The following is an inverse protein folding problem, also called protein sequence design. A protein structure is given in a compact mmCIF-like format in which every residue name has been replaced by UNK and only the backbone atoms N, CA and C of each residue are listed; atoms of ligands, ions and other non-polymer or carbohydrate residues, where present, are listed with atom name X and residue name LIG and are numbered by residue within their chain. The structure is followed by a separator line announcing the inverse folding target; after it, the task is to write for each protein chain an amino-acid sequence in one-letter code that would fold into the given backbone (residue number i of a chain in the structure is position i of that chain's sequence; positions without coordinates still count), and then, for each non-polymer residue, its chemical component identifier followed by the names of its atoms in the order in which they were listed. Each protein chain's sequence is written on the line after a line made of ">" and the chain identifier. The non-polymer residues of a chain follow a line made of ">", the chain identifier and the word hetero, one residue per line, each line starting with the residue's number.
data_IF_318852771832
#
_entry.id   IF_318852771832
#
_cell.length_a   1.000
_cell.length_b   1.000
_cell.length_c   1.000
_cell.angle_alpha   90.00
_cell.angle_beta   90.00
_cell.angle_gamma   90.00
#
_symmetry.space_group_name_H-M   'P 1'
#
loop_
_entity.id
_entity.type
_entity.pdbx_description
1 polymer ?
#
# COMPACT_ATOMS: atom_id res chain seq x y z
N UNK A 1 -19.40 18.31 -10.84
CA UNK A 1 -18.22 18.27 -11.29
C UNK A 1 -17.41 17.89 -9.99
N UNK A 2 -16.37 16.85 -10.11
CA UNK A 2 -15.50 16.69 -8.85
C UNK A 2 -14.12 16.51 -9.39
N UNK A 3 -13.33 17.38 -8.52
CA UNK A 3 -11.76 17.02 -8.73
C UNK A 3 -11.44 16.35 -7.87
N UNK A 4 -10.40 15.67 -8.98
CA UNK A 4 -9.47 14.22 -8.24
C UNK A 4 -8.10 15.08 -8.27
N UNK A 5 -7.82 15.04 -6.94
CA UNK A 5 -6.05 15.20 -6.76
C UNK A 5 -5.29 13.68 -6.77
N UNK A 6 -4.65 13.76 -7.47
CA UNK A 6 -3.73 12.93 -8.03
C UNK A 6 -2.30 12.66 -7.08
N UNK A 7 -1.69 12.69 -5.52
CA UNK A 7 -0.81 12.44 -5.33
C UNK A 7 0.22 11.39 -5.59
N UNK A 8 1.68 11.65 -5.84
CA UNK A 8 2.47 10.42 -6.44
C UNK A 8 3.41 11.03 -5.57
N UNK A 9 3.73 9.63 -4.66
CA UNK A 9 4.96 9.81 -3.79
C UNK A 9 5.94 8.74 -3.99
N UNK A 10 7.26 8.73 -3.84
CA UNK A 10 8.18 7.88 -3.82
C UNK A 10 8.54 7.03 -2.60
N UNK A 11 8.15 5.53 -2.94
CA UNK A 11 7.89 4.61 -1.49
C UNK A 11 8.95 4.27 -0.72
N UNK A 12 9.97 5.16 -1.25
CA UNK A 12 11.33 4.41 -0.23
C UNK A 12 11.81 5.74 0.46
N UNK A 13 11.25 6.75 0.93
CA UNK A 13 11.19 8.26 1.55
C UNK A 13 10.06 9.08 2.03
N UNK A 14 8.63 8.84 1.43
CA UNK A 14 7.57 9.75 0.83
C UNK A 14 7.74 10.71 0.03
N UNK A 15 8.92 10.93 -0.52
CA UNK A 15 9.01 12.22 -1.26
C UNK A 15 8.29 12.40 -2.17
N UNK A 16 7.76 13.83 -2.14
CA UNK A 16 6.88 14.13 -3.18
C UNK A 16 7.32 13.35 -5.15
N UNK A 17 6.98 12.83 -5.50
CA UNK A 17 7.53 12.28 -7.50
C UNK A 17 6.53 13.68 -8.05
N UNK A 18 7.97 14.38 -8.61
CA UNK A 18 7.37 16.02 -9.57
C UNK A 18 7.71 15.10 -11.04
N UNK A 19 6.75 15.75 -11.80
CA UNK A 19 6.84 15.69 -13.50
C UNK A 19 6.18 14.30 -13.79
N UNK A 20 5.58 13.32 -12.39
CA UNK A 20 5.15 12.22 -13.11
C UNK A 20 3.92 11.98 -13.97
N UNK A 21 3.73 11.61 -14.97
CA UNK A 21 2.55 11.51 -15.97
C UNK A 21 1.82 10.58 -15.37
N UNK A 22 0.69 11.18 -15.57
CA UNK A 22 -0.65 10.87 -15.38
C UNK A 22 -1.76 10.91 -15.75
N UNK A 23 -2.27 9.64 -16.18
CA UNK A 23 -3.38 9.17 -17.01
C UNK A 23 -4.36 8.94 -16.39
N UNK A 24 -5.98 9.76 -16.67
CA UNK A 24 -6.98 8.99 -16.02
C UNK A 24 -7.93 8.17 -17.46
N UNK A 25 -8.48 7.53 -16.74
CA UNK A 25 -9.87 6.74 -18.22
C UNK A 25 -10.96 5.77 -17.20
N UNK A 26 -11.99 6.41 -17.82
CA UNK A 26 -13.07 5.86 -17.16
C UNK A 26 -13.85 4.32 -17.76
N UNK A 27 -13.58 3.76 -16.76
CA UNK A 27 -13.83 2.36 -17.05
C UNK A 27 -14.99 2.45 -18.33
N UNK A 28 -15.06 1.67 -19.75
CA UNK A 28 -15.63 2.17 -20.66
C UNK A 28 -15.39 2.93 -21.73
N UNK A 29 -14.25 3.42 -21.54
CA UNK A 29 -13.71 4.53 -22.61
C UNK A 29 -13.02 5.86 -22.65
N UNK A 30 -13.92 6.40 -22.02
CA UNK A 30 -13.22 7.86 -22.11
C UNK A 30 -12.28 8.22 -21.38
N UNK A 31 -11.23 8.96 -21.85
CA UNK A 31 -9.87 9.28 -21.59
C UNK A 31 -10.02 10.66 -21.48
N UNK A 32 -9.13 10.74 -20.49
CA UNK A 32 -8.80 12.54 -20.02
C UNK A 32 -8.01 12.90 -20.34
N UNK A 33 -7.51 14.25 -20.56
CA UNK A 33 -6.09 14.74 -20.87
C UNK A 33 -5.33 14.09 -19.66
N UNK A 34 -4.05 14.18 -19.99
CA UNK A 34 -2.89 13.45 -19.22
C UNK A 34 -2.50 15.33 -18.76
N UNK A 35 -2.08 14.51 -17.64
CA UNK A 35 -1.27 15.68 -16.41
C UNK A 35 -0.06 15.25 -16.07
N UNK A 36 0.73 15.82 -15.59
CA UNK A 36 1.84 15.96 -14.82
C UNK A 36 2.24 16.28 -13.68
N UNK A 37 2.46 15.28 -12.57
CA UNK A 37 2.32 16.23 -11.20
C UNK A 37 3.72 17.14 -10.60
N UNK A 38 2.79 18.22 -9.73
CA UNK A 38 3.49 19.73 -9.57
C UNK A 38 5.13 19.40 -8.79
N UNK A 39 4.96 20.38 -8.13
CA UNK A 39 6.30 20.47 -7.41
C UNK A 39 6.02 19.83 -5.88
N UNK A 40 4.58 19.94 -5.51
CA UNK A 40 4.89 19.08 -4.36
C UNK A 40 3.84 17.57 -4.62
N UNK A 41 4.18 17.18 -6.44
CA UNK A 41 3.93 15.86 -6.01
C UNK A 41 2.21 15.52 -6.48
N UNK A 42 1.32 16.55 -7.13
CA UNK A 42 0.29 16.35 -7.13
C UNK A 42 -0.10 16.52 -8.39
N UNK A 43 -1.72 16.19 -8.90
CA UNK A 43 -1.69 16.73 -10.07
C UNK A 43 -3.91 16.42 -10.18
N UNK A 44 -4.03 17.72 -11.08
CA UNK A 44 -5.32 17.71 -10.69
C UNK A 44 -6.33 17.64 -11.86
N UNK A 45 -7.36 16.73 -11.73
CA UNK A 45 -8.25 16.81 -13.33
C UNK A 45 -10.09 17.37 -12.43
N UNK A 46 -10.43 17.70 -13.83
CA UNK A 46 -11.80 18.23 -13.39
C UNK A 46 -12.75 17.01 -14.03
N UNK A 47 -13.65 16.56 -13.00
CA UNK A 47 -13.94 15.56 -13.50
C UNK A 47 -15.71 15.75 -13.90
N UNK A 48 -16.30 15.42 -15.02
CA UNK A 48 -17.92 16.05 -15.05
C UNK A 48 -18.83 14.99 -15.05
N UNK A 49 -18.28 13.78 -15.38
CA UNK A 49 -18.90 12.49 -15.37
C UNK A 49 -18.49 11.44 -14.41
N UNK A 50 -19.28 11.13 -13.08
CA UNK A 50 -19.45 9.96 -12.60
C UNK A 50 -19.71 8.48 -12.91
N UNK A 51 -18.33 8.00 -12.56
CA UNK A 51 -18.25 6.13 -12.61
C UNK A 51 -17.21 6.02 -12.04
N UNK A 52 -16.56 4.82 -12.48
CA UNK A 52 -15.06 3.91 -12.15
C UNK A 52 -14.44 4.55 -12.97
N UNK A 53 -13.16 4.75 -12.60
CA UNK A 53 -11.94 5.44 -13.46
C UNK A 53 -10.85 4.64 -12.92
N UNK A 54 -10.16 4.08 -13.98
CA UNK A 54 -8.66 3.77 -13.67
C UNK A 54 -7.69 4.99 -13.98
N UNK A 55 -6.96 4.72 -13.12
CA UNK A 55 -5.92 6.17 -12.70
C UNK A 55 -4.40 5.76 -12.94
N UNK A 56 -3.49 6.10 -13.81
CA UNK A 56 -2.22 5.60 -14.34
C UNK A 56 -1.09 5.97 -13.86
N UNK A 57 -0.19 6.08 -13.25
CA UNK A 57 1.39 7.26 -13.22
C UNK A 57 2.18 5.93 -13.43
N UNK A 58 3.01 7.06 -13.98
CA UNK A 58 4.16 6.46 -14.91
C UNK A 58 5.44 7.23 -15.13
N UNK A 59 6.70 7.14 -14.43
CA UNK A 59 7.81 7.90 -14.56
C UNK A 59 8.75 6.81 -14.73
N UNK A 60 9.64 7.15 -15.80
CA UNK A 60 10.92 6.53 -15.72
C UNK A 60 12.33 6.11 -14.98
N UNK A 61 12.36 5.14 -14.51
CA UNK A 61 12.81 4.52 -13.45
C UNK A 61 12.35 4.00 -12.54
N UNK A 62 10.95 4.55 -12.49
CA UNK A 62 9.76 3.78 -11.32
C UNK A 62 8.81 2.70 -11.95
N UNK A 63 8.38 2.20 -10.68
CA UNK A 63 7.29 0.96 -11.22
C UNK A 63 6.11 2.34 -11.66
N UNK A 64 5.27 1.20 -12.61
CA UNK A 64 3.79 1.91 -13.29
C UNK A 64 3.09 1.22 -12.38
N UNK A 65 2.15 2.29 -11.67
CA UNK A 65 0.82 2.49 -10.38
C UNK A 65 -0.36 2.62 -11.51
N UNK A 66 -1.07 1.54 -10.98
CA UNK A 66 -2.75 1.56 -11.80
C UNK A 66 -3.92 1.50 -10.67
N UNK A 67 -4.09 2.09 -10.09
CA UNK A 67 -5.68 2.16 -9.42
C UNK A 67 -6.72 2.47 -9.94
N UNK A 68 -7.72 1.58 -9.09
CA UNK A 68 -9.36 1.65 -9.68
C UNK A 68 -9.90 2.46 -8.70
N UNK A 69 -10.87 3.34 -9.07
CA UNK A 69 -11.91 4.25 -8.20
C UNK A 69 -12.92 4.91 -8.67
N UNK A 70 -13.74 4.33 -7.58
CA UNK A 70 -15.20 4.84 -8.33
C UNK A 70 -15.81 6.12 -7.85
N UNK A 71 -16.01 7.12 -8.23
CA UNK A 71 -16.79 8.62 -7.94
C UNK A 71 -17.46 8.69 -6.97
N UNK A 72 -17.64 9.43 -5.86
CA UNK A 72 -18.66 9.61 -5.04
C UNK A 72 -19.04 10.65 -5.25
N UNK A 73 -20.04 11.69 -4.58
CA UNK A 73 -21.01 12.77 -4.62
C UNK A 73 -19.92 13.76 -4.03
N UNK A 74 -18.49 12.94 -3.04
CA UNK A 74 -17.60 14.63 -2.67
C UNK A 74 -16.79 15.34 -3.81
N UNK A 75 -16.76 16.64 -3.59
CA UNK A 75 -16.59 17.47 -4.40
C UNK A 75 -15.22 17.74 -4.77
N UNK A 76 -14.32 17.02 -3.66
CA UNK A 76 -13.07 16.80 -4.05
C UNK A 76 -13.00 15.30 -3.50
N UNK A 77 -12.03 14.29 -4.27
CA UNK A 77 -11.60 13.21 -3.91
C UNK A 77 -10.04 12.92 -4.47
N UNK A 78 -9.05 12.52 -2.81
CA UNK A 78 -7.79 12.04 -2.94
C UNK A 78 -7.17 11.02 -3.33
N UNK A 79 -6.35 10.71 -4.62
CA UNK A 79 -5.74 9.42 -4.35
C UNK A 79 -4.14 9.36 -4.36
N UNK A 80 -3.62 8.59 -3.92
CA UNK A 80 -2.44 8.52 -3.08
C UNK A 80 -1.61 7.00 -3.79
N UNK A 81 -0.58 7.69 -4.77
CA UNK A 81 0.10 6.38 -5.45
C UNK A 81 1.21 6.55 -5.28
N UNK A 82 1.77 5.60 -4.75
CA UNK A 82 3.37 5.44 -4.11
C UNK A 82 4.30 4.51 -5.28
N UNK A 83 4.97 4.80 -5.86
CA UNK A 83 5.90 4.55 -7.18
C UNK A 83 7.08 3.67 -6.58
N UNK A 84 7.48 2.73 -6.71
CA UNK A 84 9.02 1.93 -6.21
C UNK A 84 9.93 2.20 -7.21
N UNK A 85 11.22 2.86 -7.10
CA UNK A 85 12.35 2.70 -7.97
C UNK A 85 12.85 1.23 -7.85
N UNK A 86 13.23 0.63 -9.32
CA UNK A 86 13.81 -0.46 -9.43
C UNK A 86 14.70 -1.07 -8.32
N UNK A 87 13.66 -2.45 -7.89
CA UNK A 87 14.56 -3.20 -6.74
C UNK A 87 15.64 -4.17 -7.07
N UNK A 88 16.50 -4.12 -6.02
CA UNK A 88 17.54 -5.17 -6.62
C UNK A 88 17.34 -6.99 -6.24
N UNK A 89 17.71 -7.57 -6.97
CA UNK A 89 17.12 -9.12 -6.94
C UNK A 89 17.38 -9.10 -5.42
N UNK A 90 16.49 -10.08 -5.02
CA UNK A 90 16.15 -10.25 -3.44
C UNK A 90 15.68 -9.36 -2.43
N UNK A 91 15.12 -8.12 -2.84
CA UNK A 91 14.75 -6.75 -2.24
C UNK A 91 12.89 -6.72 -2.69
N UNK A 92 12.10 -6.69 -1.49
CA UNK A 92 10.74 -6.60 -1.86
C UNK A 92 10.75 -4.99 -0.91
N UNK A 93 9.59 -4.32 -1.25
CA UNK A 93 8.97 -3.27 -0.70
C UNK A 93 7.60 -3.19 -0.81
N UNK A 94 6.87 -3.07 0.50
CA UNK A 94 5.54 -2.90 0.76
C UNK A 94 5.28 -1.29 1.43
N UNK A 95 4.47 -1.16 0.82
CA UNK A 95 3.60 0.25 1.70
C UNK A 95 2.70 0.36 1.58
N UNK A 96 2.18 1.18 2.56
CA UNK A 96 0.67 1.00 3.01
C UNK A 96 0.01 2.69 2.90
N UNK A 97 -0.39 3.57 2.12
CA UNK A 97 -1.14 4.59 1.33
C UNK A 97 -2.31 4.72 2.46
N UNK A 98 -2.57 5.59 2.94
CA UNK A 98 -4.14 5.87 3.07
C UNK A 98 -4.60 7.60 3.00
N UNK A 99 -6.02 8.05 2.32
CA UNK A 99 -5.88 9.42 2.36
C UNK A 99 -6.78 10.16 2.57
N UNK A 100 -7.21 9.83 3.89
CA UNK A 100 -7.88 10.88 4.83
C UNK A 100 -8.27 9.76 6.56
N UNK A 101 -8.50 10.29 7.31
CA UNK A 101 -9.54 9.96 8.64
C UNK A 101 -9.15 9.14 9.43
N UNK A 102 -8.11 8.71 9.80
CA UNK A 102 -7.21 8.15 10.56
C UNK A 102 -6.07 8.73 10.45
N UNK A 103 -5.52 9.06 11.73
CA UNK A 103 -4.61 9.55 12.16
C UNK A 103 -3.11 9.09 11.69
N UNK A 104 -3.04 7.80 12.13
CA UNK A 104 -2.03 6.83 12.25
C UNK A 104 -2.43 5.37 11.97
N UNK A 105 -1.52 4.97 10.83
CA UNK A 105 -2.12 3.23 10.44
C UNK A 105 -0.39 2.63 9.97
N UNK A 106 -0.18 1.76 10.93
CA UNK A 106 0.36 0.96 10.92
C UNK A 106 0.66 -0.27 9.92
N UNK A 107 1.58 -0.66 8.69
CA UNK A 107 1.89 -1.43 8.19
C UNK A 107 2.81 -2.55 9.34
N UNK A 108 2.51 -3.91 9.19
CA UNK A 108 3.51 -4.28 10.20
C UNK A 108 2.90 -5.98 9.24
N UNK A 109 4.13 -7.32 9.87
CA UNK A 109 4.69 -8.69 9.39
C UNK A 109 4.75 -9.40 10.44
N UNK A 110 4.11 -10.79 10.17
CA UNK A 110 4.26 -11.99 11.22
C UNK A 110 4.82 -13.08 10.36
N UNK A 111 5.65 -13.64 10.58
CA UNK A 111 6.08 -14.70 10.42
C UNK A 111 4.63 -15.84 11.20
N UNK A 112 4.13 -16.98 9.99
CA UNK A 112 2.98 -17.75 10.39
C UNK A 112 3.32 -18.74 11.08
N UNK A 113 4.51 -19.15 11.43
CA UNK A 113 4.99 -20.81 12.82
C UNK A 113 5.91 -20.27 13.53
N UNK A 114 6.48 -18.66 13.38
CA UNK A 114 7.50 -18.28 13.94
C UNK A 114 7.19 -16.96 14.14
N UNK A 115 6.49 -16.57 15.24
CA UNK A 115 6.26 -15.38 16.10
C UNK A 115 6.90 -14.35 16.38
N UNK A 116 8.15 -15.58 17.05
CA UNK A 116 9.46 -14.57 17.50
C UNK A 116 9.74 -13.50 16.41
N UNK A 117 9.96 -13.70 15.05
CA UNK A 117 10.17 -12.93 14.22
C UNK A 117 8.83 -11.85 13.49
N UNK A 118 8.70 -10.98 14.12
CA UNK A 118 7.58 -10.07 13.79
C UNK A 118 8.06 -8.49 13.47
N UNK A 119 7.63 -7.49 12.84
CA UNK A 119 8.01 -6.50 12.58
C UNK A 119 6.71 -5.57 12.31
N UNK A 120 6.54 -4.11 13.72
CA UNK A 120 5.70 -3.06 13.60
C UNK A 120 6.34 -1.96 13.95
N UNK A 121 5.54 -1.15 14.24
CA UNK A 121 6.07 0.41 14.40
C UNK A 121 7.16 0.09 16.06
N UNK A 122 7.09 -0.56 17.01
CA UNK A 122 7.43 -0.83 18.22
C UNK A 122 9.07 -1.32 17.41
N UNK A 123 8.81 -2.70 17.14
CA UNK A 123 10.11 -3.52 16.14
C UNK A 123 10.78 -3.17 15.24
N UNK A 124 11.62 -2.46 14.81
CA UNK A 124 11.56 -2.21 13.47
C UNK A 124 12.74 -2.74 12.37
N UNK A 125 13.04 -3.46 13.01
CA UNK A 125 13.61 -4.90 12.58
C UNK A 125 13.81 -6.27 13.20
N UNK A 126 14.18 -6.88 12.53
CA UNK A 126 14.04 -8.55 12.23
C UNK A 126 15.27 -9.33 11.25
N UNK A 127 16.17 -9.67 12.15
CA UNK A 127 17.39 -10.88 11.80
C UNK A 127 17.64 -12.00 11.99
N UNK A 128 17.74 -12.40 11.12
CA UNK A 128 17.94 -13.71 11.57
C UNK A 128 19.07 -14.37 10.17
N UNK A 129 20.65 -14.74 10.94
CA UNK A 129 21.85 -14.96 10.18
C UNK A 129 22.18 -13.93 10.02
N UNK A 130 23.18 -13.94 8.82
CA UNK A 130 24.09 -13.15 7.99
C UNK A 130 23.64 -12.39 7.07
N UNK A 131 22.53 -13.04 6.23
CA UNK A 131 22.09 -12.21 4.73
C UNK A 131 20.84 -11.42 4.84
N UNK A 132 20.20 -11.88 5.40
CA UNK A 132 18.72 -11.36 5.10
C UNK A 132 17.75 -10.70 6.94
N UNK A 133 17.25 -9.38 6.11
CA UNK A 133 16.78 -8.62 7.16
C UNK A 133 15.46 -8.13 6.27
N UNK A 134 14.04 -7.49 7.74
CA UNK A 134 12.97 -7.24 7.22
C UNK A 134 13.18 -5.61 8.08
N UNK A 135 13.05 -4.59 7.68
CA UNK A 135 12.99 -3.26 8.40
C UNK A 135 11.76 -2.79 8.11
N UNK A 136 11.29 -1.79 9.30
CA UNK A 136 10.62 -0.74 8.98
C UNK A 136 11.18 0.97 8.80
N UNK A 137 11.03 1.26 7.41
CA UNK A 137 11.80 2.21 7.11
C UNK A 137 11.21 4.06 7.47
N UNK A 138 9.69 3.79 7.20
CA UNK A 138 9.15 4.84 7.26
C UNK A 138 8.03 4.82 8.43
N UNK A 139 7.72 5.68 9.35
CA UNK A 139 6.69 5.73 10.10
C UNK A 139 5.92 7.07 9.74
N UNK A 140 4.61 6.85 9.61
CA UNK A 140 3.89 8.40 9.31
C UNK A 140 2.65 8.69 9.61
N UNK A 141 2.71 9.14 11.14
CA UNK A 141 1.85 9.43 12.13
C UNK A 141 0.63 10.76 11.69
N UNK A 142 0.70 11.15 10.75
CA UNK A 142 -0.13 12.52 10.06
C UNK A 142 -1.28 12.74 8.91
N UNK A 143 -2.22 11.41 9.78
CA UNK A 143 -3.68 11.51 8.85
C UNK A 143 -3.29 11.27 7.01
N UNK A 144 -2.29 10.26 7.01
CA UNK A 144 -1.62 9.78 5.87
C UNK A 144 -1.67 10.94 4.73
N UNK A 145 -1.56 12.30 4.99
CA UNK A 145 -1.39 13.36 3.70
C UNK A 145 0.62 14.00 4.00
N UNK A 146 1.37 13.21 4.52
CA UNK A 146 2.42 12.81 4.37
C UNK A 146 3.19 11.83 3.72
N UNK A 147 2.20 11.09 2.86
CA UNK A 147 2.48 9.78 2.41
C UNK A 147 2.23 8.77 3.24
N UNK A 148 2.96 7.15 2.83
CA UNK A 148 2.66 6.00 3.32
C UNK A 148 3.75 5.36 4.19
N UNK A 149 3.41 4.20 4.98
CA UNK A 149 4.16 3.46 5.63
C UNK A 149 4.84 2.71 4.72
N UNK A 150 6.59 2.13 5.26
CA UNK A 150 7.14 1.40 4.25
C UNK A 150 8.32 0.14 5.20
N UNK A 151 7.67 -0.98 4.97
CA UNK A 151 8.76 -2.42 4.91
C UNK A 151 9.82 -2.31 3.98
N UNK A 152 11.23 -2.63 4.46
CA UNK A 152 11.63 -3.03 3.07
C UNK A 152 12.42 -4.43 3.53
N UNK A 153 12.59 -5.45 2.77
CA UNK A 153 12.68 -6.55 2.76
C UNK A 153 14.32 -6.84 2.22
N UNK A 154 15.10 -7.09 2.68
CA UNK A 154 16.30 -7.22 1.64
C UNK A 154 17.13 -8.28 2.01
N UNK A 155 18.02 -9.20 0.72
CA UNK A 155 18.19 -10.36 1.70
C UNK A 155 17.47 -11.20 1.02
N UNK A 156 18.46 -12.43 2.09
CA UNK A 156 17.18 -13.23 2.70
C UNK A 156 16.45 -12.94 3.44
N UNK A 157 15.23 -13.75 3.08
CA UNK A 157 13.79 -13.82 4.36
C UNK A 157 14.21 -14.24 5.48
N UNK A 158 14.08 -13.66 6.54
CA UNK A 158 14.92 -13.89 8.12
C UNK A 158 14.21 -15.03 8.83
N UNK A 159 12.95 -15.77 8.38
CA UNK A 159 12.04 -16.85 8.46
C UNK A 159 12.09 -17.29 6.76
N UNK A 160 12.07 -18.66 6.89
CA UNK A 160 11.37 -19.35 5.67
C UNK A 160 9.81 -19.66 5.52
N UNK A 161 9.42 -18.99 6.22
CA UNK A 161 7.94 -19.45 6.64
C UNK A 161 6.97 -18.25 6.10
N UNK A 162 5.84 -19.11 5.81
CA UNK A 162 5.28 -17.42 5.19
C UNK A 162 5.18 -16.48 6.00
N UNK A 163 4.84 -15.35 5.35
CA UNK A 163 4.36 -13.80 6.08
C UNK A 163 2.94 -13.42 5.83
N UNK A 164 2.54 -12.97 6.82
CA UNK A 164 0.95 -12.44 6.99
C UNK A 164 1.64 -10.40 6.79
N UNK A 165 0.41 -9.80 5.72
CA UNK A 165 0.74 -8.49 5.83
C UNK A 165 -0.51 -8.02 6.37
N UNK A 166 -0.24 -7.15 7.25
CA UNK A 166 -1.37 -6.68 8.24
C UNK A 166 -1.16 -5.09 8.00
N UNK A 167 -2.84 -4.37 8.42
CA UNK A 167 -2.46 -2.88 8.81
C UNK A 167 -3.40 -2.82 10.02
N UNK A 168 -2.97 -1.73 11.13
CA UNK A 168 -3.52 -1.38 11.88
C UNK A 168 -3.92 -0.38 12.41
N UNK A 169 -4.98 0.37 13.32
CA UNK A 169 -4.97 1.50 12.94
C UNK A 169 -4.43 1.91 14.66
N UNK A 170 -3.32 3.16 14.86
CA UNK A 170 -2.56 2.84 16.28
C UNK A 170 -3.41 3.36 16.85
N UNK A 171 -4.40 4.32 16.99
CA UNK A 171 -4.87 5.05 18.12
C UNK A 171 -6.36 4.46 18.26
N UNK A 172 -7.00 3.19 17.96
CA UNK A 172 -7.75 2.62 18.15
C UNK A 172 -8.97 3.43 18.18
N UNK A 173 -8.86 4.74 17.21
CA UNK A 173 -10.24 5.51 17.57
C UNK A 173 -10.91 5.74 16.56
N UNK A 174 -10.55 5.72 15.14
CA UNK A 174 -10.83 5.61 14.22
C UNK A 174 -10.81 4.19 13.27
N UNK A 175 -11.86 4.44 12.11
CA UNK A 175 -12.02 3.05 11.52
C UNK A 175 -11.25 2.98 10.31
N UNK A 176 -10.20 2.05 10.07
CA UNK A 176 -9.48 2.05 8.98
C UNK A 176 -10.35 1.78 7.33
N UNK A 177 -12.06 1.12 7.46
CA UNK A 177 -12.49 1.20 6.25
C UNK A 177 -12.92 2.71 5.99
N UNK A 178 -12.49 3.40 6.49
CA UNK A 178 -12.75 4.89 6.03
C UNK A 178 -11.52 5.67 5.42
N UNK A 179 -10.75 4.84 5.36
CA UNK A 179 -8.90 5.62 5.46
C UNK A 179 -8.57 5.97 4.00
N UNK A 180 -9.14 4.94 2.82
CA UNK A 180 -9.38 4.63 2.14
C UNK A 180 -7.80 4.01 1.68
N UNK A 181 -7.92 3.31 2.93
CA UNK A 181 -5.96 2.66 2.50
C UNK A 181 -5.90 1.76 1.73
N UNK A 182 -4.58 1.71 0.86
CA UNK A 182 -3.98 0.78 0.27
C UNK A 182 -3.05 -0.15 0.35
N UNK A 183 -2.43 -1.14 0.14
CA UNK A 183 -1.12 -1.76 0.12
C UNK A 183 -0.64 -1.63 -0.82
N UNK A 184 0.80 -1.89 -1.77
CA UNK A 184 1.04 -2.13 -2.35
C UNK A 184 2.45 -2.83 -2.35
N UNK A 185 2.79 -3.55 -2.79
CA UNK A 185 3.90 -4.81 -2.91
C UNK A 185 5.28 -4.76 -3.91
N UNK A 186 6.09 -4.61 -4.01
CA UNK A 186 7.02 -3.93 -5.07
C UNK A 186 8.32 -5.58 -4.99
N UNK A 187 8.79 -5.95 -6.14
CA UNK A 187 9.55 -7.22 -6.20
C UNK A 187 10.52 -6.54 -7.47
N UNK A 188 11.51 -7.05 -7.48
CA UNK A 188 12.59 -6.52 -8.50
C UNK A 188 12.16 -7.29 -10.10
N UNK A 189 11.60 -8.68 -9.83
CA UNK A 189 11.24 -9.04 -11.05
C UNK A 189 9.60 -9.82 -11.03
N UNK A 190 9.13 -9.46 -10.26
CA UNK A 190 7.70 -9.79 -10.10
C UNK A 190 6.89 -8.84 -10.83
N UNK A 191 5.12 -9.03 -11.22
CA UNK A 191 4.05 -7.62 -11.04
C UNK A 191 4.03 -7.75 -9.47
N UNK A 192 3.79 -6.46 -9.46
CA UNK A 192 3.21 -5.67 -8.19
C UNK A 192 2.07 -6.07 -7.70
N UNK A 193 1.85 -6.01 -6.77
CA UNK A 193 0.35 -6.74 -5.54
C UNK A 193 -0.19 -5.55 -5.53
N UNK A 194 -0.97 -5.25 -5.87
CA UNK A 194 -2.36 -3.87 -4.72
C UNK A 194 -3.40 -4.61 -4.16
N UNK A 195 -3.61 -4.08 -3.18
CA UNK A 195 -4.68 -4.54 -2.31
C UNK A 195 -5.37 -3.43 -1.68
N UNK A 196 -6.30 -3.07 -1.81
CA UNK A 196 -7.21 -1.96 -1.39
C UNK A 196 -8.26 -2.34 -0.07
N UNK A 197 -8.20 -2.06 0.36
CA UNK A 197 -9.22 -1.69 1.93
C UNK A 197 -10.38 -2.47 1.68
N UNK A 198 -11.35 -2.84 1.94
CA UNK A 198 -12.74 -2.84 1.76
C UNK A 198 -13.50 -1.62 2.55
N UNK A 199 -14.45 -0.64 2.01
CA UNK A 199 -14.99 -0.01 2.06
C UNK A 199 -16.25 0.11 2.79
N UNK A 200 -16.59 0.68 3.58
CA UNK A 200 -17.89 0.82 3.84
C UNK A 200 -19.00 -0.52 4.83
N UNK A 201 -17.87 -0.83 5.67
CA UNK A 201 -17.87 -1.89 6.49
C UNK A 201 -17.74 -1.03 7.76
N UNK A 202 -18.67 -0.84 8.56
CA UNK A 202 -18.55 -0.66 9.84
C UNK A 202 -18.22 -1.90 10.66
N UNK A 203 -17.18 -2.28 11.11
CA UNK A 203 -16.07 -3.46 12.39
C UNK A 203 -15.92 -3.59 13.18
N UNK A 204 -15.85 -2.10 13.64
CA UNK A 204 -15.33 -1.31 15.09
C UNK A 204 -14.07 -2.58 14.79
N UNK A 205 -13.09 -2.22 14.09
CA UNK A 205 -11.58 -3.47 13.73
C UNK A 205 -10.81 -2.88 14.25
N UNK A 206 -9.52 -3.53 14.66
CA UNK A 206 -8.75 -2.72 14.79
C UNK A 206 -7.35 -3.27 13.85
N UNK A 207 -7.53 -4.08 13.16
CA UNK A 207 -6.77 -4.75 11.89
C UNK A 207 -7.24 -5.26 10.58
N UNK A 208 -6.64 -4.90 9.95
CA UNK A 208 -6.68 -5.36 8.41
C UNK A 208 -5.58 -6.45 8.06
N UNK A 209 -5.88 -7.31 7.76
CA UNK A 209 -5.43 -8.80 7.13
C UNK A 209 -5.21 -8.72 5.67
N UNK A 210 -4.13 -7.73 5.34
CA UNK A 210 -4.18 -8.00 3.76
C UNK A 210 -4.10 -8.99 2.82
N UNK A 211 -3.08 -9.92 3.75
CA UNK A 211 -2.88 -11.22 2.42
C UNK A 211 -1.42 -11.76 3.12
N UNK A 212 -1.22 -12.58 2.55
CA UNK A 212 -0.01 -13.75 2.65
C UNK A 212 0.89 -14.09 1.74
N UNK A 213 2.22 -14.24 2.22
CA UNK A 213 3.23 -14.85 0.94
C UNK A 213 4.68 -15.68 1.39
N UNK A 214 4.59 -16.97 0.56
CA UNK A 214 5.81 -17.39 0.86
C UNK A 214 6.97 -16.92 0.33
N UNK A 215 7.82 -16.91 1.05
CA UNK A 215 9.18 -16.11 0.54
C UNK A 215 9.91 -16.76 -0.02
N UNK A 216 9.93 -17.51 0.03
CA UNK A 216 10.59 -19.16 -1.03
C UNK A 216 9.67 -18.78 -2.44
N UNK A 217 8.81 -18.55 -2.79
CA UNK A 217 7.91 -18.43 -3.77
C UNK A 217 7.80 -16.91 -4.43
N UNK A 218 8.12 -15.89 -3.25
CA UNK A 218 8.23 -14.28 -4.12
C UNK A 218 6.23 -13.88 -3.77
N UNK A 219 6.65 -12.71 -4.23
CA UNK A 219 5.15 -11.99 -4.69
C UNK A 219 4.38 -13.56 -5.83
N UNK A 220 4.66 -13.64 -6.43
CA UNK A 220 4.14 -14.74 -7.35
C UNK A 220 2.94 -15.85 -6.09
N UNK A 221 3.12 -16.26 -5.36
CA UNK A 221 2.91 -16.66 -3.80
C UNK A 221 1.34 -15.92 -3.42
N UNK A 222 1.34 -14.67 -3.54
CA UNK A 222 0.68 -13.66 -3.16
C UNK A 222 -0.80 -14.27 -2.90
N UNK A 223 -1.41 -14.60 -1.61
CA UNK A 223 -3.05 -14.49 -1.31
C UNK A 223 -3.94 -13.38 -0.44
N UNK A 224 -4.01 -12.76 -1.28
CA UNK A 224 -5.04 -11.86 -0.73
C UNK A 224 -6.29 -12.15 -0.44
N UNK A 225 -6.22 -11.61 1.46
CA UNK A 225 -7.33 -12.50 2.15
C UNK A 225 -8.70 -11.17 2.46
N UNK A 226 -7.88 -9.88 2.79
CA UNK A 226 -8.45 -8.64 2.66
C UNK A 226 -9.77 -8.87 3.70
N UNK A 227 -9.51 -8.86 5.06
CA UNK A 227 -10.56 -9.55 6.09
C UNK A 227 -10.29 -8.35 6.97
N UNK A 228 -11.09 -7.36 7.42
CA UNK A 228 -11.11 -7.03 9.32
C UNK A 228 -11.26 -7.97 10.01
N UNK A 229 -10.38 -7.51 10.88
CA UNK A 229 -10.48 -8.45 12.27
C UNK A 229 -10.26 -7.61 13.41
N UNK A 230 -10.27 -8.36 14.73
CA UNK A 230 -9.97 -7.94 16.30
C UNK A 230 -8.91 -8.74 16.95
N UNK A 231 -8.15 -9.57 16.06
CA UNK A 231 -7.21 -10.67 16.79
C UNK A 231 -6.69 -10.91 15.73
N UNK A 232 -5.10 -11.05 16.18
CA UNK A 232 -3.80 -11.63 15.15
C UNK A 232 -3.72 -12.60 15.10
N UNK A 233 -4.58 -14.01 15.80
CA UNK A 233 -4.46 -15.44 15.87
C UNK A 233 -5.27 -16.00 13.96
N UNK A 234 -5.46 -14.85 13.48
CA UNK A 234 -5.87 -15.30 11.98
C UNK A 234 -4.83 -15.91 10.76
N UNK A 235 -3.66 -15.92 11.63
CA UNK A 235 -2.88 -17.16 10.74
C UNK A 235 -2.86 -18.13 10.23
N UNK A 236 -4.13 -18.61 10.56
CA UNK A 236 -5.01 -20.18 9.93
C UNK A 236 -5.50 -19.86 8.66
N UNK A 237 -5.80 -18.38 8.21
CA UNK A 237 -6.35 -18.11 7.21
C UNK A 237 -4.96 -18.26 5.80
N UNK A 238 -3.74 -18.36 5.92
CA UNK A 238 -2.63 -18.54 5.62
C UNK A 238 -2.53 -19.90 4.88
N UNK A 239 -3.45 -20.63 4.42
CA UNK A 239 -2.66 -22.10 4.10
C UNK A 239 -1.98 -22.24 2.74
N UNK A 240 -1.43 -21.34 2.39
CA UNK A 240 0.03 -21.72 1.37
C UNK A 240 0.54 -23.02 0.74
N UNK A 241 -0.10 -24.00 0.16
CA UNK A 241 0.82 -25.27 0.05
C UNK A 241 1.87 -25.21 -0.98
#
# INVERSE_FOLDING_TARGET
>A
MVDIIVRVVNSADNSPLVGVNIGIQRVGGEQYPSQVTNSVGEAIFHILRFGSLSITAEEPGFTTETTNRILNTSPVQEVILALSAQLLPGQLRSVLTWTCCVEDMDIFTISTLDTSCWIDFDVTTCHRGSSGSISFKIDSGDYGSKGGETLEWSGNFPSPDPYTIWVQNYNWEDEISTAGAVVSMFSSNEQSIKVVAPSDVLTNTSFWLVGCFDPNLGLASFQEINLYTNALDDHVLCSIS
#
